data_IF_157231632552
#
_entry.id   IF_157231632552
#
_cell.length_a   1.000
_cell.length_b   1.000
_cell.length_c   1.000
_cell.angle_alpha   90.00
_cell.angle_beta   90.00
_cell.angle_gamma   90.00
#
_symmetry.space_group_name_H-M   'P 1'
#
loop_
_entity.id
_entity.type
_entity.pdbx_description
1 polymer ?
#
# COMPACT_ATOMS: atom_id res chain seq x y z
N UNK A 1 0.24 12.36 4.46
CA UNK A 1 1.30 13.96 3.83
C UNK A 1 0.44 14.99 3.91
N UNK A 2 -0.63 14.73 2.83
CA UNK A 2 -1.53 16.25 2.91
C UNK A 2 -1.93 17.29 4.29
N UNK A 3 -2.26 16.51 5.14
CA UNK A 3 -2.58 16.78 6.21
C UNK A 3 -1.17 17.99 7.20
N UNK A 4 0.00 17.21 6.34
CA UNK A 4 1.40 17.63 7.19
C UNK A 4 2.33 18.34 6.43
N UNK A 5 1.33 19.23 5.18
CA UNK A 5 2.29 19.88 4.17
C UNK A 5 1.97 21.31 4.46
N UNK A 6 2.95 22.46 4.89
CA UNK A 6 2.65 23.53 5.60
C UNK A 6 1.89 24.76 4.31
N UNK A 7 2.79 24.50 3.14
CA UNK A 7 2.59 24.99 1.79
C UNK A 7 2.30 24.57 0.50
N UNK A 8 1.90 25.04 0.06
CA UNK A 8 0.73 24.23 -0.97
C UNK A 8 2.09 23.96 -2.39
N UNK A 9 2.99 24.64 -2.35
CA UNK A 9 3.91 24.75 -3.42
C UNK A 9 4.98 23.68 -3.12
N UNK A 10 4.79 23.33 -1.94
CA UNK A 10 5.61 21.96 -1.47
C UNK A 10 5.48 20.72 -1.42
N UNK A 11 3.99 20.57 -2.07
CA UNK A 11 3.38 19.37 -2.51
C UNK A 11 4.26 18.70 -3.67
N UNK A 12 4.25 19.23 -4.84
CA UNK A 12 5.30 18.97 -5.69
C UNK A 12 6.15 18.27 -5.63
N UNK A 13 7.34 19.07 -4.98
CA UNK A 13 9.01 18.44 -4.68
C UNK A 13 8.15 17.25 -3.61
N UNK A 14 7.36 17.44 -2.73
CA UNK A 14 7.54 16.08 -1.43
C UNK A 14 6.89 15.20 -1.91
N UNK A 15 5.60 15.10 -2.84
CA UNK A 15 4.40 14.02 -3.47
C UNK A 15 5.62 13.69 -4.71
N UNK A 16 5.55 14.36 -5.73
CA UNK A 16 6.15 14.45 -7.18
C UNK A 16 8.18 13.96 -7.05
N UNK A 17 8.34 14.50 -6.27
CA UNK A 17 9.91 14.07 -5.81
C UNK A 17 9.68 12.73 -5.03
N UNK A 18 9.30 12.50 -4.32
CA UNK A 18 9.12 11.41 -3.21
C UNK A 18 8.74 10.04 -3.93
N UNK A 19 7.62 10.22 -4.73
CA UNK A 19 7.69 8.83 -5.72
C UNK A 19 8.19 8.63 -6.78
N UNK A 20 9.59 9.57 -7.71
CA UNK A 20 10.42 9.30 -8.15
C UNK A 20 11.75 8.77 -7.54
N UNK A 21 11.84 9.27 -6.21
CA UNK A 21 13.28 8.56 -5.81
C UNK A 21 12.48 6.79 -5.64
N UNK A 22 11.24 6.91 -5.06
CA UNK A 22 10.38 5.35 -5.01
C UNK A 22 10.52 4.38 -6.36
N UNK A 23 10.47 4.87 -7.18
CA UNK A 23 10.42 4.23 -8.75
C UNK A 23 11.92 3.41 -8.92
N UNK A 24 12.35 4.72 -8.32
CA UNK A 24 14.28 4.26 -8.84
C UNK A 24 14.87 3.50 -7.29
N UNK A 25 14.06 3.26 -6.41
CA UNK A 25 14.33 2.03 -5.57
C UNK A 25 13.84 1.05 -5.73
N UNK A 26 12.98 0.91 -6.83
CA UNK A 26 12.03 -0.13 -7.08
C UNK A 26 12.77 -0.65 -8.11
N UNK A 27 13.62 0.15 -9.22
CA UNK A 27 14.13 -0.30 -10.20
C UNK A 27 15.57 -1.07 -9.37
N UNK A 28 16.12 -0.40 -8.99
CA UNK A 28 17.43 -0.91 -8.12
C UNK A 28 17.39 -1.99 -7.39
N UNK A 29 16.30 -2.15 -6.86
CA UNK A 29 15.56 -3.46 -6.05
C UNK A 29 15.39 -4.90 -7.20
N UNK A 30 14.72 -4.73 -8.12
CA UNK A 30 14.60 -5.23 -9.61
C UNK A 30 16.10 -5.81 -9.80
N UNK A 31 17.23 -4.94 -10.06
CA UNK A 31 18.02 -5.59 -10.16
C UNK A 31 19.19 -6.33 -9.07
N UNK A 32 18.93 -5.78 -8.08
CA UNK A 32 19.95 -6.75 -6.60
C UNK A 32 19.19 -8.19 -7.09
N UNK A 33 17.74 -8.03 -7.18
CA UNK A 33 17.28 -9.77 -7.50
C UNK A 33 17.78 -10.62 -8.66
N UNK A 34 17.68 -9.75 -9.34
CA UNK A 34 18.23 -10.36 -10.79
C UNK A 34 19.78 -10.73 -10.85
N UNK A 35 20.53 -10.03 -10.24
CA UNK A 35 21.80 -10.09 -9.93
C UNK A 35 22.04 -11.73 -8.91
N UNK A 36 21.34 -12.02 -7.95
CA UNK A 36 21.56 -12.97 -7.30
C UNK A 36 20.65 -13.75 -7.25
N UNK A 37 19.80 -13.63 -8.58
CA UNK A 37 18.77 -14.44 -8.54
C UNK A 37 19.09 -16.38 -8.78
N UNK A 38 20.20 -16.93 -8.73
CA UNK A 38 20.61 -18.19 -8.44
C UNK A 38 20.33 -18.11 -6.96
N UNK A 39 20.92 -17.92 -5.95
CA UNK A 39 20.71 -17.92 -4.63
C UNK A 39 19.80 -18.00 -3.98
N UNK A 40 18.87 -16.79 -4.82
CA UNK A 40 17.12 -16.50 -4.40
C UNK A 40 16.34 -18.11 -4.67
N UNK A 41 16.53 -18.41 -5.96
CA UNK A 41 16.34 -19.56 -6.67
C UNK A 41 16.54 -20.47 -5.72
N UNK A 42 17.36 -20.89 -5.26
CA UNK A 42 17.61 -22.00 -4.60
C UNK A 42 17.35 -22.08 -3.08
N UNK A 43 16.42 -20.92 -2.56
CA UNK A 43 16.43 -20.75 -1.36
C UNK A 43 16.92 -20.37 -0.41
N UNK A 44 18.63 -20.32 -0.46
CA UNK A 44 19.45 -20.26 0.37
C UNK A 44 19.27 -18.32 0.76
N UNK A 45 19.42 -17.66 0.02
CA UNK A 45 18.45 -16.19 0.60
C UNK A 45 16.80 -15.54 0.18
N UNK A 46 16.37 -15.65 1.07
CA UNK A 46 14.91 -15.14 0.90
C UNK A 46 13.97 -13.77 1.73
N UNK A 47 14.85 -13.67 2.12
CA UNK A 47 14.26 -12.73 3.27
C UNK A 47 14.53 -11.02 2.43
N UNK A 48 13.71 -10.60 2.36
CA UNK A 48 13.85 -9.65 1.38
C UNK A 48 14.88 -8.63 1.66
N UNK A 49 15.27 -8.09 2.76
CA UNK A 49 16.38 -7.21 3.22
C UNK A 49 17.40 -7.70 2.73
N UNK A 50 17.78 -8.94 3.05
CA UNK A 50 18.94 -9.72 2.66
C UNK A 50 18.83 -9.86 1.26
N UNK A 51 18.14 -10.26 0.65
CA UNK A 51 18.25 -10.32 -0.60
C UNK A 51 18.65 -9.02 -1.58
N UNK A 52 17.90 -7.66 -1.02
CA UNK A 52 18.43 -6.44 -1.57
C UNK A 52 19.93 -5.98 -0.76
N UNK A 53 20.49 -6.37 0.54
CA UNK A 53 21.54 -5.85 0.50
C UNK A 53 22.65 -6.93 0.08
N UNK A 54 22.57 -7.75 -0.02
CA UNK A 54 23.25 -8.97 -0.62
C UNK A 54 23.69 -9.06 -2.44
N UNK A 55 22.30 -8.75 -2.46
CA UNK A 55 22.29 -8.02 -4.57
C UNK A 55 23.36 -7.02 -4.68
N UNK A 56 23.09 -5.64 -4.22
CA UNK A 56 23.89 -4.80 -4.03
C UNK A 56 25.19 -4.80 -3.55
N UNK A 57 25.38 -4.97 -2.50
CA UNK A 57 26.94 -5.28 -2.45
C UNK A 57 27.88 -6.08 -3.17
N UNK A 58 27.01 -7.43 -3.58
CA UNK A 58 27.72 -7.69 -4.80
C UNK A 58 27.87 -7.28 -5.85
N UNK A 59 26.97 -6.34 -6.49
CA UNK A 59 27.06 -5.41 -7.38
C UNK A 59 28.32 -4.61 -7.32
N UNK A 60 28.14 -3.38 -5.93
CA UNK A 60 29.48 -2.90 -5.46
C UNK A 60 30.46 -3.80 -5.73
N UNK A 61 31.03 -4.88 -4.78
CA UNK A 61 32.30 -5.84 -4.97
C UNK A 61 32.91 -5.61 -6.12
N UNK A 62 31.72 -6.18 -7.33
CA UNK A 62 32.27 -6.32 -8.82
C UNK A 62 32.70 -4.97 -9.42
N UNK A 63 32.67 -3.61 -8.85
CA UNK A 63 33.05 -2.34 -9.47
C UNK A 63 34.06 -2.19 -8.90
N UNK A 64 34.08 -2.21 -7.63
CA UNK A 64 35.21 -1.20 -6.91
C UNK A 64 35.91 -1.79 -5.68
N UNK A 65 36.02 -3.46 -5.95
CA UNK A 65 36.50 -4.65 -5.35
C UNK A 65 36.34 -5.37 -4.07
N UNK A 66 36.25 -6.41 -3.95
CA UNK A 66 35.64 -7.11 -2.85
C UNK A 66 35.87 -6.40 -1.60
N UNK A 67 36.50 -6.22 -1.22
CA UNK A 67 37.19 -5.65 0.20
C UNK A 67 35.70 -4.46 0.46
N UNK A 68 35.34 -3.73 -0.77
CA UNK A 68 33.95 -3.22 0.04
C UNK A 68 32.53 -3.70 -0.04
N UNK A 69 32.51 -5.27 0.04
CA UNK A 69 31.28 -5.62 -0.03
C UNK A 69 30.87 -5.25 1.67
N UNK A 70 31.56 -6.25 3.12
CA UNK A 70 31.20 -5.74 4.28
C UNK A 70 30.60 -4.53 4.48
N UNK A 71 31.25 -3.35 4.08
CA UNK A 71 30.87 -1.81 4.23
C UNK A 71 30.00 -1.58 3.67
N UNK A 72 29.63 -1.81 2.77
CA UNK A 72 28.17 -1.61 1.68
C UNK A 72 27.37 -2.88 1.92
N UNK A 73 27.34 -3.37 2.63
CA UNK A 73 26.36 -4.69 2.96
C UNK A 73 25.66 -3.94 4.53
N UNK A 74 26.58 -3.40 5.35
CA UNK A 74 26.25 -3.14 6.55
C UNK A 74 25.88 -1.84 6.27
N UNK A 75 25.95 -0.90 5.37
CA UNK A 75 25.31 0.59 5.52
C UNK A 75 23.66 -0.04 4.91
N UNK A 76 24.17 -1.06 3.81
CA UNK A 76 22.71 -1.10 3.11
C UNK A 76 21.20 -1.91 4.21
N UNK A 77 21.90 -2.46 5.33
CA UNK A 77 20.82 -3.27 5.94
C UNK A 77 20.52 -2.33 7.47
N UNK A 78 21.77 -1.09 7.37
CA UNK A 78 21.40 -0.13 8.40
C UNK A 78 20.21 1.03 7.46
N UNK A 79 20.69 1.40 6.70
CA UNK A 79 19.76 2.21 5.82
C UNK A 79 17.78 1.22 5.80
N UNK A 80 18.02 0.36 5.40
CA UNK A 80 16.79 -0.45 5.36
C UNK A 80 15.97 -0.52 6.49
N UNK A 81 17.25 -0.84 7.79
CA UNK A 81 16.59 -0.68 9.14
C UNK A 81 16.27 0.80 9.72
N UNK A 82 16.14 1.81 9.10
CA UNK A 82 16.29 3.04 9.45
C UNK A 82 15.03 3.87 8.57
N UNK A 83 14.63 2.69 7.42
CA UNK A 83 13.51 3.01 6.39
C UNK A 83 12.66 2.60 7.32
N UNK A 84 12.93 1.42 7.50
CA UNK A 84 11.60 0.53 8.23
C UNK A 84 10.68 0.95 9.43
N UNK A 85 12.01 1.73 10.34
CA UNK A 85 11.80 2.72 11.61
C UNK A 85 10.94 3.99 11.05
N UNK A 86 11.47 4.33 10.23
CA UNK A 86 10.73 5.95 9.44
C UNK A 86 9.05 5.25 9.43
N UNK A 87 8.64 3.63 8.42
CA UNK A 87 7.90 3.73 7.95
C UNK A 87 6.80 3.22 8.65
N UNK A 88 6.93 2.62 10.00
CA UNK A 88 6.48 2.27 11.26
C UNK A 88 5.58 3.09 11.97
N UNK A 89 6.39 4.24 12.10
CA UNK A 89 5.78 5.70 12.85
C UNK A 89 4.94 6.20 12.11
N UNK A 90 5.19 6.38 10.96
CA UNK A 90 4.58 6.99 9.85
C UNK A 90 2.65 6.37 10.03
N UNK A 91 2.87 4.62 9.53
CA UNK A 91 1.98 4.19 9.40
C UNK A 91 0.75 4.01 10.58
N UNK A 92 1.87 4.17 11.78
CA UNK A 92 1.15 4.05 13.33
C UNK A 92 0.62 5.49 13.27
N UNK A 93 0.92 6.57 13.08
CA UNK A 93 0.48 8.02 12.61
C UNK A 93 -0.85 7.75 11.84
N UNK A 94 -0.79 7.41 10.65
CA UNK A 94 -1.72 7.06 9.79
C UNK A 94 -3.08 6.26 10.22
N UNK A 95 -2.47 4.99 10.61
CA UNK A 95 -3.39 4.31 11.17
C UNK A 95 -4.62 4.49 12.71
N UNK A 96 -3.96 5.63 13.55
CA UNK A 96 -4.48 6.14 14.64
C UNK A 96 -5.40 7.13 14.35
N UNK A 97 -4.98 8.12 12.78
CA UNK A 97 -5.98 9.24 12.47
C UNK A 97 -7.25 8.11 11.83
N UNK A 98 -6.78 7.31 10.83
CA UNK A 98 -7.96 6.75 10.11
C UNK A 98 -9.00 5.97 10.99
N UNK A 99 -8.39 5.42 12.03
CA UNK A 99 -9.27 4.66 13.17
C UNK A 99 -10.26 5.50 13.57
N UNK A 100 -9.57 7.00 14.34
CA UNK A 100 -10.16 7.83 15.13
C UNK A 100 -11.63 8.61 14.03
N UNK A 101 -11.07 8.57 12.82
CA UNK A 101 -12.41 9.41 11.82
C UNK A 101 -13.22 8.40 11.32
N UNK A 102 -12.89 7.18 11.64
CA UNK A 102 -13.94 5.95 11.32
C UNK A 102 -15.42 6.14 12.29
N UNK A 103 -15.11 6.61 13.68
CA UNK A 103 -15.97 6.93 14.69
C UNK A 103 -16.70 8.25 14.80
N UNK A 104 -15.90 9.27 13.90
CA UNK A 104 -16.46 10.84 13.21
C UNK A 104 -17.31 10.45 12.96
N UNK A 105 -18.40 11.39 12.55
CA UNK A 105 -19.41 12.09 11.45
C UNK A 105 -18.70 13.37 10.54
N UNK A 106 -19.07 13.66 9.05
CA UNK A 106 -18.68 14.71 8.96
C UNK A 106 -19.31 16.12 9.41
N UNK A 107 -18.12 16.57 10.36
CA UNK A 107 -18.04 17.85 10.70
C UNK A 107 -18.24 18.08 12.15
N UNK A 108 -17.81 16.46 12.97
CA UNK A 108 -17.70 16.07 14.40
C UNK A 108 -16.11 16.12 14.95
N UNK A 109 -16.12 17.08 15.92
CA UNK A 109 -14.89 16.78 16.74
C UNK A 109 -14.73 15.71 18.12
N UNK A 110 -13.76 15.27 18.30
CA UNK A 110 -13.31 14.22 19.10
C UNK A 110 -14.35 14.97 20.38
N UNK A 111 -14.20 15.52 20.60
CA UNK A 111 -14.90 16.31 22.14
C UNK A 111 -16.48 16.04 22.08
N UNK A 112 -16.96 15.97 21.02
CA UNK A 112 -17.95 15.71 20.44
C UNK A 112 -18.90 14.77 21.12
N UNK A 113 -18.09 13.98 21.15
CA UNK A 113 -18.00 12.16 21.39
C UNK A 113 -18.21 11.38 22.78
N UNK A 114 -19.32 11.25 23.17
CA UNK A 114 -19.93 10.83 24.53
C UNK A 114 -19.61 9.16 24.55
N UNK A 115 -19.42 8.86 25.84
CA UNK A 115 -19.50 7.31 26.60
C UNK A 115 -18.30 6.74 25.25
N UNK A 116 -18.18 5.57 24.81
CA UNK A 116 -17.28 4.69 24.82
C UNK A 116 -16.41 5.10 23.77
N UNK A 117 -17.35 5.56 22.89
CA UNK A 117 -16.47 6.55 21.17
C UNK A 117 -15.65 7.09 21.86
N UNK A 118 -15.54 8.36 22.79
CA UNK A 118 -14.33 9.06 22.93
C UNK A 118 -12.82 8.65 23.81
N UNK A 119 -13.81 7.79 24.69
CA UNK A 119 -12.25 6.44 25.05
C UNK A 119 -11.49 5.65 23.72
N UNK A 120 -12.67 4.84 22.84
CA UNK A 120 -11.51 4.44 21.44
C UNK A 120 -11.08 5.83 20.97
N UNK A 121 -11.17 6.94 20.32
CA UNK A 121 -10.73 7.66 19.37
C UNK A 121 -9.79 8.44 20.27
N UNK A 122 -9.65 8.09 21.88
CA UNK A 122 -8.25 8.56 22.61
C UNK A 122 -7.12 8.07 21.81
N UNK A 123 -6.21 9.39 21.71
CA UNK A 123 -4.54 9.48 20.75
C UNK A 123 -4.25 8.23 21.40
N UNK A 124 -3.85 7.48 22.53
CA UNK A 124 -2.94 6.67 23.49
C UNK A 124 -4.12 5.62 23.16
N UNK A 125 -4.89 5.46 23.47
CA UNK A 125 -5.94 4.10 23.16
C UNK A 125 -6.06 3.86 21.70
N UNK A 126 -6.26 4.62 20.83
CA UNK A 126 -6.47 4.12 19.63
C UNK A 126 -4.80 3.94 19.00
N UNK A 127 -3.73 4.34 19.32
CA UNK A 127 -2.39 3.88 19.05
C UNK A 127 -2.10 2.64 19.78
N UNK A 128 -2.31 2.50 21.11
CA UNK A 128 -2.72 1.11 21.62
C UNK A 128 -3.14 -0.16 20.74
N UNK A 129 -4.16 -0.04 20.38
CA UNK A 129 -5.22 -1.17 19.57
C UNK A 129 -4.56 -1.04 18.17
N UNK A 130 -3.86 -0.75 17.39
CA UNK A 130 -3.48 -0.22 16.16
C UNK A 130 -2.04 -1.10 16.23
N UNK A 131 -1.13 -0.69 17.01
CA UNK A 131 0.20 -1.25 17.41
C UNK A 131 0.12 -2.83 17.79
N UNK A 132 -1.02 -3.00 18.66
CA UNK A 132 -1.03 -4.44 19.12
C UNK A 132 -1.85 -5.23 18.25
N UNK A 133 -2.93 -4.79 17.24
CA UNK A 133 -3.40 -5.25 16.18
C UNK A 133 -2.06 -5.45 15.10
N UNK A 134 -1.14 -4.30 14.90
CA UNK A 134 -0.22 -4.42 14.16
C UNK A 134 1.32 -5.90 14.20
N UNK A 135 1.18 -5.74 16.11
CA UNK A 135 2.52 -6.56 16.53
C UNK A 135 1.76 -8.16 15.97
N UNK A 136 0.45 -8.22 16.12
CA UNK A 136 -0.30 -9.68 16.16
C UNK A 136 -0.40 -10.12 14.45
N UNK A 137 -0.63 -9.14 14.34
CA UNK A 137 -0.51 -9.29 12.43
C UNK A 137 0.94 -9.55 12.14
N UNK A 138 2.16 -8.89 12.36
CA UNK A 138 3.43 -9.18 12.54
C UNK A 138 4.06 -10.54 13.45
N UNK A 139 4.05 -11.08 14.02
CA UNK A 139 3.67 -12.36 14.90
C UNK A 139 3.46 -13.64 14.00
N UNK A 140 1.84 -13.35 13.68
CA UNK A 140 1.24 -14.83 12.43
C UNK A 140 2.05 -14.73 11.43
N UNK A 141 3.08 -13.71 11.01
CA UNK A 141 4.00 -13.85 9.77
C UNK A 141 3.24 -13.38 8.76
N UNK A 142 4.16 -12.14 8.33
CA UNK A 142 4.04 -11.46 7.46
C UNK A 142 3.35 -11.47 5.78
N UNK A 143 4.04 -12.87 5.63
CA UNK A 143 4.59 -13.40 3.84
C UNK A 143 2.94 -14.11 3.62
N UNK A 144 2.01 -14.54 4.91
CA UNK A 144 0.87 -14.86 4.87
C UNK A 144 0.17 -13.76 4.72
N UNK A 145 0.00 -12.03 4.31
CA UNK A 145 -0.42 -11.42 3.84
C UNK A 145 -0.01 -10.35 2.90
N UNK A 146 0.92 -11.22 2.36
CA UNK A 146 1.79 -9.91 1.92
C UNK A 146 1.23 -9.78 0.03
N UNK A 147 0.98 -10.71 -0.61
CA UNK A 147 -0.03 -10.74 -1.25
C UNK A 147 -1.52 -10.03 -1.57
N UNK A 148 -1.56 -10.25 -0.62
CA UNK A 148 -3.29 -9.47 -0.49
C UNK A 148 -3.14 -7.79 -0.22
N UNK A 149 -2.07 -7.53 0.71
CA UNK A 149 -1.41 -6.37 1.17
C UNK A 149 -1.50 -5.58 -0.49
N UNK A 150 -0.49 -6.06 -1.47
CA UNK A 150 -0.03 -6.04 -2.65
C UNK A 150 -1.39 -5.39 -3.73
N UNK A 151 -2.06 -6.18 -3.67
CA UNK A 151 -3.34 -6.20 -4.37
C UNK A 151 -4.20 -4.83 -3.88
N UNK A 152 -4.46 -5.19 -2.28
CA UNK A 152 -5.17 -3.55 -1.70
C UNK A 152 -4.73 -2.10 -2.11
N UNK A 153 -3.26 -2.02 -2.27
CA UNK A 153 -2.29 -0.84 -2.57
C UNK A 153 -2.49 -0.98 -3.48
N UNK A 154 -2.63 -1.28 -4.48
CA UNK A 154 -2.86 -1.59 -6.25
C UNK A 154 -4.45 -0.76 -6.28
N UNK A 155 -5.51 -1.55 -5.59
CA UNK A 155 -6.89 -1.25 -5.84
C UNK A 155 -7.05 0.34 -4.80
N UNK A 156 -6.50 0.70 -4.43
CA UNK A 156 -6.26 2.42 -3.12
C UNK A 156 -5.99 3.07 -4.46
N UNK A 157 -4.68 2.56 -5.32
CA UNK A 157 -4.42 3.82 -6.45
C UNK A 157 -5.64 4.37 -7.27
N UNK A 158 -5.68 2.91 -7.77
CA UNK A 158 -7.34 2.73 -8.94
C UNK A 158 -7.85 3.58 -8.25
N UNK A 159 -8.50 3.73 -7.03
CA UNK A 159 -9.37 4.40 -6.38
C UNK A 159 -9.25 5.83 -6.19
N UNK A 160 -7.86 6.39 -5.64
CA UNK A 160 -7.47 7.79 -5.44
C UNK A 160 -7.65 8.39 -7.02
N UNK A 161 -6.86 7.25 -8.14
CA UNK A 161 -7.15 8.09 -9.46
C UNK A 161 -8.54 8.19 -10.26
N UNK A 162 -9.22 7.73 -9.75
CA UNK A 162 -11.17 7.73 -9.89
C UNK A 162 -11.27 9.23 -9.10
N UNK A 163 -11.46 9.21 -7.89
CA UNK A 163 -11.68 10.14 -6.83
C UNK A 163 -11.19 11.27 -7.53
N UNK A 164 -9.99 11.70 -7.65
CA UNK A 164 -9.16 12.38 -8.60
C UNK A 164 -9.45 12.99 -9.60
N UNK A 165 -10.15 12.09 -10.74
CA UNK A 165 -11.03 12.04 -11.88
C UNK A 165 -11.73 12.60 -12.04
N UNK A 166 -13.12 12.21 -10.42
CA UNK A 166 -14.13 13.10 -10.21
C UNK A 166 -14.20 14.54 -9.72
N UNK A 167 -13.03 14.63 -8.82
CA UNK A 167 -12.30 15.99 -8.25
C UNK A 167 -12.74 17.16 -9.44
N UNK A 168 -11.39 16.13 -10.56
CA UNK A 168 -11.36 17.77 -11.45
C UNK A 168 -12.44 17.65 -12.32
N UNK A 169 -13.37 17.00 -12.58
CA UNK A 169 -14.32 17.24 -13.23
C UNK A 169 -15.97 18.13 -12.88
N UNK A 170 -15.39 18.14 -11.34
CA UNK A 170 -16.83 18.57 -10.44
C UNK A 170 -15.57 20.55 -10.57
N UNK A 171 -14.67 20.67 -10.51
CA UNK A 171 -14.02 21.53 -10.91
C UNK A 171 -14.13 22.47 -12.06
N UNK A 172 -14.56 21.67 -12.95
CA UNK A 172 -14.66 21.58 -14.58
C UNK A 172 -12.71 22.30 -14.97
N UNK A 173 -12.00 20.95 -15.14
CA UNK A 173 -10.67 21.17 -15.52
C UNK A 173 -10.65 19.82 -15.88
N UNK A 174 -9.70 19.17 -16.98
CA UNK A 174 -9.67 18.48 -18.34
C UNK A 174 -9.02 17.13 -16.92
N UNK A 175 -10.27 16.28 -17.08
CA UNK A 175 -9.77 15.10 -16.45
C UNK A 175 -9.36 13.64 -17.08
N UNK A 176 -9.24 14.09 -18.83
CA UNK A 176 -8.99 12.92 -19.74
C UNK A 176 -7.81 12.05 -19.47
N UNK A 177 -6.68 13.00 -18.82
CA UNK A 177 -5.40 11.93 -18.85
C UNK A 177 -5.45 10.71 -17.76
N UNK A 178 -6.44 11.03 -16.96
CA UNK A 178 -6.28 10.17 -15.49
C UNK A 178 -7.25 9.04 -16.26
N UNK A 179 -7.81 8.99 -17.29
CA UNK A 179 -8.59 7.95 -17.49
C UNK A 179 -7.65 6.27 -17.77
N UNK A 180 -7.08 6.48 -18.94
CA UNK A 180 -6.27 5.18 -19.25
C UNK A 180 -5.33 4.58 -17.72
N UNK A 181 -4.85 5.47 -17.40
CA UNK A 181 -3.85 5.04 -16.17
C UNK A 181 -5.05 4.47 -14.90
N UNK A 182 -6.21 4.72 -14.70
CA UNK A 182 -6.76 4.31 -13.80
C UNK A 182 -7.70 3.34 -14.79
N UNK A 183 -8.12 2.94 -15.82
CA UNK A 183 -8.37 1.89 -16.26
C UNK A 183 -7.70 0.96 -16.30
N UNK A 184 -6.67 1.13 -16.49
CA UNK A 184 -5.52 0.04 -16.73
C UNK A 184 -5.21 -0.22 -14.79
N UNK A 185 -5.26 0.09 -13.92
CA UNK A 185 -4.82 -0.15 -12.72
C UNK A 185 -6.12 -0.86 -12.37
N UNK A 186 -7.44 -0.75 -12.25
CA UNK A 186 -8.42 -1.42 -12.43
C UNK A 186 -8.67 -2.59 -12.70
N UNK A 187 -8.24 -3.16 -14.11
CA UNK A 187 -8.39 -4.09 -14.67
C UNK A 187 -7.11 -4.82 -13.89
N UNK A 188 -6.41 -4.51 -13.96
CA UNK A 188 -4.91 -5.47 -13.56
C UNK A 188 -5.20 -5.65 -11.96
N UNK A 189 -5.61 -4.85 -11.05
CA UNK A 189 -5.95 -4.83 -9.77
C UNK A 189 -7.25 -6.19 -9.71
N UNK A 190 -8.24 -5.94 -10.24
CA UNK A 190 -9.50 -6.95 -10.53
C UNK A 190 -8.59 -8.23 -10.75
N UNK A 191 -8.10 -8.50 -11.94
CA UNK A 191 -7.97 -9.57 -12.48
C UNK A 191 -6.54 -10.51 -11.61
N UNK A 192 -5.74 -9.66 -10.62
CA UNK A 192 -4.91 -10.07 -9.78
C UNK A 192 -5.60 -10.64 -8.06
N UNK A 193 -6.60 -9.99 -7.86
CA UNK A 193 -7.80 -10.37 -6.82
C UNK A 193 -8.36 -11.36 -6.96
N UNK A 194 -8.65 -11.70 -8.28
CA UNK A 194 -9.03 -13.25 -9.20
C UNK A 194 -8.39 -14.28 -8.71
N UNK A 195 -7.11 -13.92 -9.23
CA UNK A 195 -6.23 -15.09 -9.37
C UNK A 195 -5.54 -15.44 -8.04
N UNK A 196 -5.72 -14.54 -7.16
CA UNK A 196 -5.35 -14.35 -5.79
C UNK A 196 -6.65 -15.18 -4.63
N UNK A 197 -8.09 -15.10 -4.99
CA UNK A 197 -9.26 -15.67 -4.61
C UNK A 197 -9.02 -17.18 -5.35
N UNK A 198 -8.72 -17.33 -6.23
CA UNK A 198 -8.29 -19.31 -6.89
C UNK A 198 -7.51 -19.95 -6.51
N UNK A 199 -6.62 -18.90 -6.29
CA UNK A 199 -5.37 -19.72 -5.54
C UNK A 199 -5.77 -19.61 -3.79
N UNK A 200 -6.59 -18.89 -3.15
CA UNK A 200 -6.88 -19.80 -1.53
C UNK A 200 -8.40 -20.62 -2.24
N UNK A 201 -8.77 -21.17 -2.32
CA UNK A 201 -9.99 -21.70 -3.18
C UNK A 201 -9.28 -23.17 -3.17
N UNK A 202 -8.33 -23.18 -4.38
CA UNK A 202 -7.34 -24.18 -4.29
C UNK A 202 -6.71 -24.88 -3.32
N UNK A 203 -6.04 -23.68 -2.11
CA UNK A 203 -5.04 -24.31 -1.12
C UNK A 203 -6.20 -25.11 -0.38
N UNK A 204 -7.69 -23.80 0.07
CA UNK A 204 -8.77 -24.73 0.66
C UNK A 204 -8.73 -26.08 0.38
N UNK A 205 -9.20 -26.46 -1.35
CA UNK A 205 -9.34 -27.50 -1.45
C UNK A 205 -8.14 -28.66 -1.12
N UNK A 206 -7.00 -28.47 -1.15
CA UNK A 206 -5.93 -29.44 -0.67
C UNK A 206 -5.50 -29.57 0.66
N UNK A 207 -6.63 -28.94 1.17
CA UNK A 207 -6.09 -29.18 3.01
C UNK A 207 -4.78 -29.20 3.19
N UNK A 208 -4.48 -29.20 4.46
CA UNK A 208 -3.22 -29.19 5.20
C UNK A 208 -2.91 -27.91 5.94
N UNK A 209 -1.96 -27.25 6.90
CA UNK A 209 -1.74 -26.67 7.69
C UNK A 209 -1.40 -25.28 7.09
N UNK A 210 -2.16 -24.73 7.23
CA UNK A 210 -2.67 -22.83 6.47
C UNK A 210 -4.05 -22.79 6.11
N UNK A 211 -4.75 -23.61 6.40
CA UNK A 211 -6.05 -23.53 5.51
C UNK A 211 -6.85 -22.36 5.75
N UNK A 212 -6.62 -22.53 7.33
CA UNK A 212 -7.32 -20.78 8.29
C UNK A 212 -7.01 -20.08 7.12
N UNK A 213 -5.53 -19.24 7.43
CA UNK A 213 -5.16 -18.77 6.43
C UNK A 213 -5.80 -18.08 5.18
N UNK A 214 -5.66 -19.72 4.49
CA UNK A 214 -6.72 -19.64 2.99
C UNK A 214 -8.35 -19.11 3.12
N UNK A 215 -8.89 -19.39 3.68
CA UNK A 215 -10.20 -18.94 4.36
C UNK A 215 -10.15 -17.17 4.68
N UNK A 216 -9.24 -16.91 5.69
CA UNK A 216 -9.24 -15.32 5.70
C UNK A 216 -9.01 -14.62 4.86
N UNK A 217 -7.77 -14.87 4.00
CA UNK A 217 -7.33 -14.26 2.93
C UNK A 217 -8.09 -14.28 1.83
N UNK A 218 -9.00 -15.27 1.10
CA UNK A 218 -10.30 -15.63 0.60
C UNK A 218 -11.68 -14.71 0.85
N UNK A 219 -11.73 -14.72 2.01
CA UNK A 219 -12.96 -13.34 2.55
C UNK A 219 -12.58 -12.43 2.33
N UNK A 220 -11.23 -11.86 2.36
CA UNK A 220 -10.75 -10.15 2.48
C UNK A 220 -11.15 -10.31 0.81
N UNK A 221 -10.29 -10.91 0.51
CA UNK A 221 -10.23 -10.85 -1.06
C UNK A 221 -11.82 -10.46 -1.86
N UNK A 222 -12.61 -11.58 -1.54
CA UNK A 222 -13.88 -11.12 -1.95
C UNK A 222 -14.61 -9.49 -1.72
N UNK A 223 -14.20 -9.25 -0.62
CA UNK A 223 -14.97 -8.37 0.45
C UNK A 223 -14.06 -7.28 -0.40
N UNK A 224 -12.62 -7.29 -1.02
CA UNK A 224 -12.64 -6.12 -1.22
C UNK A 224 -12.74 -5.34 -3.36
N UNK A 225 -12.57 -7.39 -3.48
CA UNK A 225 -13.63 -6.71 -5.22
C UNK A 225 -15.13 -6.45 -4.93
N UNK A 226 -15.91 -6.78 -3.93
CA UNK A 226 -17.24 -6.08 -4.03
C UNK A 226 -17.12 -4.59 -3.76
N UNK A 227 -16.32 -4.36 -2.69
CA UNK A 227 -16.12 -3.02 -2.61
C UNK A 227 -15.64 -2.22 -3.98
N UNK A 228 -14.58 -2.69 -4.67
CA UNK A 228 -14.20 -2.75 -5.72
C UNK A 228 -15.06 -1.78 -6.84
N UNK A 229 -15.84 -2.85 -6.57
CA UNK A 229 -16.81 -3.04 -8.17
C UNK A 229 -17.77 -1.40 -7.85
N UNK A 230 -18.52 -1.55 -6.23
CA UNK A 230 -19.35 -0.81 -5.71
C UNK A 230 -18.93 0.75 -6.33
N UNK A 231 -17.50 0.96 -5.53
CA UNK A 231 -16.73 2.29 -5.84
C UNK A 231 -16.69 2.46 -6.77
N UNK A 232 -16.29 1.61 -7.97
CA UNK A 232 -16.22 2.08 -9.73
C UNK A 232 -17.82 2.34 -9.96
N UNK A 233 -18.95 1.59 -9.61
CA UNK A 233 -20.02 1.79 -9.91
C UNK A 233 -20.68 3.24 -9.69
N UNK A 234 -19.96 3.95 -8.37
CA UNK A 234 -20.25 5.17 -8.00
C UNK A 234 -19.34 5.96 -8.56
N UNK A 235 -18.57 6.31 -8.87
CA UNK A 235 -17.58 6.64 -9.65
C UNK A 235 -18.29 7.17 -10.98
N UNK A 236 -18.24 6.17 -11.92
CA UNK A 236 -18.90 5.60 -13.14
C UNK A 236 -20.04 6.99 -13.24
N UNK A 237 -21.04 6.83 -12.19
CA UNK A 237 -22.25 7.59 -11.94
C UNK A 237 -22.05 8.60 -11.64
N UNK A 238 -21.08 9.41 -10.67
CA UNK A 238 -20.30 10.53 -10.41
C UNK A 238 -19.72 11.36 -11.70
N UNK A 239 -19.18 10.69 -12.62
CA UNK A 239 -18.33 11.27 -13.75
C UNK A 239 -19.44 11.60 -14.76
N UNK A 240 -21.11 10.41 -15.53
CA UNK A 240 -22.03 10.29 -15.97
C UNK A 240 -22.49 11.46 -16.08
N UNK A 241 -22.84 11.64 -14.17
CA UNK A 241 -23.86 13.29 -14.06
C UNK A 241 -23.33 14.45 -14.51
N UNK A 242 -21.48 14.45 -14.43
CA UNK A 242 -20.85 16.07 -14.36
C UNK A 242 -20.79 16.16 -15.96
N UNK A 243 -20.62 14.89 -16.78
CA UNK A 243 -20.79 15.34 -18.25
C UNK A 243 -22.07 15.64 -18.82
N UNK A 244 -23.28 15.29 -18.35
CA UNK A 244 -24.83 15.43 -18.63
C UNK A 244 -24.40 17.21 -18.17
N UNK A 245 -23.96 17.17 -16.74
CA UNK A 245 -24.46 18.81 -15.92
C UNK A 245 -23.66 19.82 -17.36
N UNK A 246 -22.66 18.96 -17.67
CA UNK A 246 -21.25 20.27 -18.46
C UNK A 246 -22.00 20.35 -19.50
N UNK A 247 -23.10 19.17 -20.21
CA UNK A 247 -23.26 19.26 -21.90
C UNK A 247 -25.10 20.28 -21.52
N UNK A 248 -25.70 20.78 -20.52
CA UNK A 248 -26.60 21.48 -20.49
C UNK A 248 -26.23 22.71 -19.84
N UNK A 249 -25.49 23.13 -19.89
CA UNK A 249 -24.80 24.94 -19.65
C UNK A 249 -24.33 25.13 -21.51
#
# INVERSE_FOLDING_TARGET
TSKQLDQEKDAKPIAYGGMLIECALALISVCAVGYIWAQYADGTTTTPTVVFATGLASMFSKVFGDGCYNAVYSMLILAVSAFCLTSVDTATRLARYMFAEFFLEPGQTREDLKGWKRVITNPYVATGITVVAGVALGLTGYAKIWALFGAANQLLAALGLLAVCCWLGKIGRNNKMFYFPMFFMLVVTLTSLVFTIKAQVAGIAAGGEGVVWCYIRGIIGVLLVILAIDLVVQGIKALSAQKKAAAAK
#
